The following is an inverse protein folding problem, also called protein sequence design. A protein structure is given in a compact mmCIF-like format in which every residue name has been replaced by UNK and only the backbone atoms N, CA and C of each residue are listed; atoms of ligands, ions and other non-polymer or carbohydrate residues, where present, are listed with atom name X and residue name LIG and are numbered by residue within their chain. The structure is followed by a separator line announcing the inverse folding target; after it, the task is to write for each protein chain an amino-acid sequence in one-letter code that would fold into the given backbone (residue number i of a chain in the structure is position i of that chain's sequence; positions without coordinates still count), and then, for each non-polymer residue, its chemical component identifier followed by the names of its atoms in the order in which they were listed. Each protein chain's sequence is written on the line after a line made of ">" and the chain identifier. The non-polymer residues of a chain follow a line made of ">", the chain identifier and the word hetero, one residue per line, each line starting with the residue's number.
data_IF_946526592905
#
_entry.id   IF_946526592905
#
_cell.length_a   1.000
_cell.length_b   1.000
_cell.length_c   1.000
_cell.angle_alpha   90.00
_cell.angle_beta   90.00
_cell.angle_gamma   90.00
#
_symmetry.space_group_name_H-M   'P 1'
#
loop_
_entity.id
_entity.type
_entity.pdbx_description
1 polymer ?
#
# COMPACT_ATOMS: atom_id res chain seq x y z
N UNK A 1 0.21 17.55 31.53
CA UNK A 1 1.08 16.13 31.96
C UNK A 1 1.93 16.40 30.13
N UNK A 2 2.77 15.98 30.55
CA UNK A 2 3.72 16.16 28.97
C UNK A 2 3.81 15.08 28.40
N UNK A 3 3.32 14.80 27.00
CA UNK A 3 3.53 13.52 26.44
C UNK A 3 4.58 12.99 26.32
N UNK A 4 4.78 11.69 26.21
CA UNK A 4 5.99 10.74 25.85
C UNK A 4 5.67 9.29 25.38
N UNK A 5 6.34 9.17 24.57
CA UNK A 5 6.59 8.54 23.85
C UNK A 5 7.20 7.07 24.34
N UNK A 6 8.13 7.58 25.24
CA UNK A 6 9.07 6.18 26.44
C UNK A 6 7.69 5.97 27.23
N UNK A 7 7.54 4.37 27.14
CA UNK A 7 7.24 3.42 28.30
C UNK A 7 7.55 3.42 29.60
N UNK A 8 6.55 3.79 30.98
CA UNK A 8 7.39 3.81 32.44
C UNK A 8 8.28 2.57 32.67
N UNK A 9 9.09 2.76 33.40
CA UNK A 9 9.39 1.77 33.91
C UNK A 9 9.06 0.94 34.97
N UNK A 10 9.09 -0.54 35.04
CA UNK A 10 8.53 -1.14 35.86
C UNK A 10 9.29 -0.37 37.25
N UNK A 11 8.08 -0.10 38.05
CA UNK A 11 8.04 0.51 39.55
C UNK A 11 7.90 2.01 39.41
N UNK A 12 7.74 2.71 38.38
CA UNK A 12 7.53 4.31 38.54
C UNK A 12 6.48 4.48 39.07
N UNK A 13 6.37 5.48 39.82
CA UNK A 13 4.80 5.84 40.36
C UNK A 13 4.26 6.94 39.71
N UNK A 14 2.96 6.37 39.31
CA UNK A 14 1.84 7.37 38.66
C UNK A 14 0.99 8.25 39.42
N UNK A 15 1.15 8.09 41.04
CA UNK A 15 0.65 9.18 41.10
C UNK A 15 0.88 10.35 41.34
N UNK A 16 0.11 11.18 40.71
CA UNK A 16 -0.09 12.77 39.84
C UNK A 16 -0.40 13.79 41.05
N UNK A 17 -1.07 13.85 42.01
CA UNK A 17 -1.75 14.42 43.26
C UNK A 17 -2.29 13.87 44.38
N UNK A 18 -1.46 14.29 45.36
CA UNK A 18 -1.74 13.71 47.25
C UNK A 18 -2.21 15.01 47.64
N UNK A 19 -3.33 15.11 47.93
CA UNK A 19 -4.07 16.44 48.79
C UNK A 19 -4.13 15.81 49.96
N UNK A 20 -3.72 16.49 51.58
CA UNK A 20 -3.89 16.72 52.40
C UNK A 20 -5.32 16.29 53.34
N UNK A 21 -6.58 16.22 52.12
CA UNK A 21 -8.05 16.51 52.78
C UNK A 21 -8.70 17.35 51.60
N UNK A 22 -9.75 17.59 51.71
CA UNK A 22 -11.02 18.55 51.13
C UNK A 22 -11.82 17.94 50.03
N UNK A 23 -12.67 18.45 49.20
CA UNK A 23 -13.22 17.95 48.01
C UNK A 23 -13.18 18.40 46.71
N UNK A 24 -11.54 18.84 46.55
CA UNK A 24 -10.65 19.48 45.08
C UNK A 24 -10.94 17.86 44.50
N UNK A 25 -11.28 18.23 43.05
CA UNK A 25 -11.54 17.59 41.87
C UNK A 25 -10.35 18.02 40.90
N UNK A 26 -9.52 16.88 40.46
CA UNK A 26 -8.67 17.08 39.13
C UNK A 26 -8.94 16.35 37.77
N UNK A 27 -8.78 16.67 36.95
CA UNK A 27 -9.03 16.40 35.95
C UNK A 27 -7.79 16.75 34.83
N UNK A 28 -7.56 15.98 34.01
CA UNK A 28 -6.55 16.24 32.95
C UNK A 28 -6.67 17.16 31.64
N UNK A 29 -6.04 18.19 31.89
CA UNK A 29 -5.96 19.31 30.74
C UNK A 29 -5.74 19.04 29.21
N UNK A 30 -5.57 17.75 29.12
CA UNK A 30 -5.24 17.54 27.30
C UNK A 30 -6.32 16.92 26.82
N UNK A 31 -6.47 17.30 25.67
CA UNK A 31 -7.53 16.85 25.20
C UNK A 31 -7.99 15.55 25.55
N UNK A 32 -9.46 14.64 25.20
CA UNK A 32 -9.82 13.79 25.80
C UNK A 32 -9.97 13.20 27.51
N UNK A 33 -9.03 14.69 27.77
CA UNK A 33 -8.88 13.65 29.45
C UNK A 33 -7.85 12.71 29.70
N UNK A 34 -6.99 12.70 28.12
CA UNK A 34 -6.06 11.29 28.31
C UNK A 34 -4.40 12.45 28.21
N UNK A 35 -3.72 11.44 28.28
CA UNK A 35 -2.24 11.57 28.99
C UNK A 35 -1.62 10.36 27.51
N UNK A 36 -0.28 10.64 26.49
CA UNK A 36 0.34 10.08 26.46
C UNK A 36 1.40 8.90 26.61
N UNK A 37 1.39 7.74 27.14
CA UNK A 37 2.87 7.48 27.55
C UNK A 37 3.25 5.91 27.37
N UNK A 38 4.02 6.10 26.31
CA UNK A 38 4.79 5.16 25.73
C UNK A 38 3.53 4.30 24.16
N UNK A 39 3.72 3.33 24.69
CA UNK A 39 2.26 2.55 24.01
C UNK A 39 1.03 2.82 24.15
N UNK A 40 0.52 3.69 25.19
CA UNK A 40 -1.04 3.75 25.51
C UNK A 40 -1.20 4.98 25.86
N UNK A 41 -2.77 5.31 26.14
CA UNK A 41 -2.83 6.31 26.67
C UNK A 41 -3.67 6.16 28.15
N UNK A 42 -3.29 7.33 29.11
CA UNK A 42 -3.59 7.19 30.94
C UNK A 42 -4.64 8.04 30.47
N UNK A 43 -5.36 7.32 31.31
CA UNK A 43 -7.18 8.64 32.27
C UNK A 43 -6.46 8.90 33.91
N UNK A 44 -6.96 9.51 34.16
CA UNK A 44 -6.77 10.48 35.36
C UNK A 44 -7.53 8.93 36.55
N UNK A 45 -7.25 8.25 37.25
CA UNK A 45 -8.20 7.26 38.24
C UNK A 45 -8.04 8.13 39.61
N UNK A 46 -9.44 8.50 40.15
CA UNK A 46 -9.48 8.92 42.13
C UNK A 46 -9.24 7.51 42.44
N UNK A 47 -8.25 7.35 43.26
CA UNK A 47 -7.98 6.81 44.03
C UNK A 47 -7.86 6.42 45.48
N UNK A 48 -9.39 7.29 45.57
CA UNK A 48 -9.59 7.70 47.07
C UNK A 48 -8.39 8.00 47.67
N UNK A 49 -8.74 8.45 49.31
CA UNK A 49 -8.15 8.96 50.24
C UNK A 49 -6.68 10.33 49.56
N UNK A 50 -7.86 10.78 48.71
CA UNK A 50 -7.35 12.17 48.77
C UNK A 50 -6.10 11.99 47.48
N UNK A 51 -5.93 10.85 46.70
CA UNK A 51 -4.70 10.98 45.92
C UNK A 51 -5.43 10.21 44.29
N UNK A 52 -4.69 10.91 43.21
CA UNK A 52 -4.89 10.60 41.90
C UNK A 52 -3.84 10.06 41.57
N UNK A 53 -3.67 9.21 40.55
CA UNK A 53 -2.98 8.32 39.74
C UNK A 53 -3.40 8.58 37.94
N UNK A 54 -2.24 7.94 37.41
CA UNK A 54 -2.59 7.90 36.01
C UNK A 54 -2.73 6.29 36.16
N UNK A 55 -3.90 5.75 35.23
CA UNK A 55 -4.06 4.30 35.44
C UNK A 55 -4.21 4.08 33.18
N UNK A 56 -3.80 2.93 33.29
CA UNK A 56 -3.23 2.53 31.98
C UNK A 56 -4.82 2.38 31.19
N UNK A 57 -5.22 2.71 30.05
CA UNK A 57 -6.37 2.28 29.55
C UNK A 57 -6.03 1.71 28.48
N UNK A 58 -5.37 0.09 28.45
CA UNK A 58 -5.10 -0.66 27.34
C UNK A 58 -5.85 -0.80 26.44
N UNK A 59 -7.17 -0.20 26.50
CA UNK A 59 -8.37 -0.23 24.81
C UNK A 59 -7.43 0.41 24.17
N UNK A 60 -6.70 1.71 24.65
CA UNK A 60 -6.44 2.81 23.58
C UNK A 60 -4.82 3.08 23.33
N UNK A 61 -4.24 3.04 21.93
CA UNK A 61 -3.08 2.96 21.70
C UNK A 61 -2.78 4.79 21.65
N UNK A 62 -1.22 4.95 21.94
CA UNK A 62 -1.30 6.60 21.30
C UNK A 62 -0.94 6.30 20.61
N UNK A 63 -1.51 7.84 19.93
CA UNK A 63 -1.55 8.47 18.71
C UNK A 63 -0.34 8.23 17.47
N UNK A 64 0.76 8.36 18.75
CA UNK A 64 2.29 7.92 18.33
C UNK A 64 2.56 6.47 17.61
N UNK A 65 1.89 5.37 18.37
CA UNK A 65 1.65 4.09 18.65
C UNK A 65 0.88 3.68 16.84
N UNK A 66 -0.44 4.62 16.94
CA UNK A 66 -0.97 4.56 15.45
C UNK A 66 0.15 4.88 14.27
N UNK A 67 0.53 5.89 14.47
CA UNK A 67 1.35 6.31 13.41
C UNK A 67 2.49 5.85 12.80
N UNK A 68 3.38 4.83 13.59
CA UNK A 68 3.91 3.32 13.78
C UNK A 68 3.48 2.09 13.06
N UNK A 69 1.95 1.77 13.35
CA UNK A 69 1.01 1.05 12.71
C UNK A 69 1.21 1.40 11.26
N UNK A 70 0.66 2.73 11.02
CA UNK A 70 0.09 3.23 9.73
C UNK A 70 1.06 2.96 8.69
N UNK A 71 2.13 3.32 9.05
CA UNK A 71 3.06 3.56 8.06
C UNK A 71 3.75 2.38 7.58
N UNK A 72 3.94 1.04 8.60
CA UNK A 72 3.76 -0.31 8.64
C UNK A 72 2.82 -0.93 7.63
N UNK A 73 1.68 -0.35 7.18
CA UNK A 73 0.88 -0.75 6.59
C UNK A 73 0.60 -0.21 5.24
N UNK A 74 0.90 1.03 4.83
CA UNK A 74 0.97 1.86 3.86
C UNK A 74 2.17 1.09 2.79
N UNK A 75 3.21 0.85 3.04
CA UNK A 75 4.11 0.09 2.06
C UNK A 75 3.37 -0.94 1.46
N UNK A 76 3.14 -2.10 1.90
CA UNK A 76 2.29 -2.58 0.95
C UNK A 76 1.35 -2.05 -0.34
N UNK A 77 0.93 -1.08 -0.06
CA UNK A 77 0.01 -0.49 -0.76
C UNK A 77 0.18 0.31 -2.05
N UNK A 78 1.39 1.16 -1.44
CA UNK A 78 2.83 1.67 -2.37
C UNK A 78 3.17 0.09 -3.34
N UNK A 79 3.68 -0.68 -2.79
CA UNK A 79 4.49 -2.24 -3.80
C UNK A 79 3.49 -2.25 -4.82
N UNK A 80 1.83 -2.21 -4.18
CA UNK A 80 0.87 -3.18 -5.09
C UNK A 80 0.51 -1.77 -6.15
N UNK A 81 0.30 -0.54 -6.13
CA UNK A 81 0.06 0.67 -6.97
C UNK A 81 1.02 0.37 -7.88
N UNK A 82 2.46 0.46 -7.57
CA UNK A 82 3.67 0.24 -8.33
C UNK A 82 3.48 -0.92 -9.18
N UNK A 83 3.16 -2.48 -8.98
CA UNK A 83 3.13 -3.58 -9.48
C UNK A 83 1.73 -3.63 -10.75
N UNK A 84 0.68 -2.76 -10.07
CA UNK A 84 -0.34 -2.64 -11.25
C UNK A 84 0.19 -2.16 -12.66
N UNK A 85 0.82 -0.93 -12.74
CA UNK A 85 1.20 -0.23 -13.65
C UNK A 85 1.74 -1.14 -14.56
N UNK A 86 2.64 -2.40 -14.33
CA UNK A 86 3.52 -2.89 -15.25
C UNK A 86 2.59 -4.26 -15.79
N UNK A 87 1.63 -4.70 -14.55
CA UNK A 87 0.39 -5.90 -15.07
C UNK A 87 -0.27 -5.10 -16.18
N UNK A 88 -0.74 -3.62 -15.70
CA UNK A 88 -1.57 -3.22 -17.31
C UNK A 88 -0.69 -3.16 -18.11
N UNK A 89 0.81 -2.91 -18.73
CA UNK A 89 1.38 -3.20 -19.30
C UNK A 89 1.32 -4.27 -20.33
N UNK A 90 1.62 -5.54 -19.64
CA UNK A 90 1.75 -6.67 -19.53
C UNK A 90 0.58 -7.48 -20.18
N UNK A 91 -0.87 -6.72 -19.53
CA UNK A 91 -1.55 -6.78 -20.19
C UNK A 91 -2.46 -6.57 -21.76
N UNK A 92 -1.77 -5.16 -21.54
CA UNK A 92 -2.12 -4.26 -23.29
C UNK A 92 -1.26 -4.92 -24.31
N UNK A 93 -0.04 -6.03 -23.97
CA UNK A 93 0.79 -6.58 -25.12
C UNK A 93 0.49 -7.78 -25.66
N UNK A 94 -1.07 -8.56 -25.02
CA UNK A 94 -1.15 -9.29 -25.43
C UNK A 94 -2.00 -9.76 -26.73
N UNK A 95 -1.41 -10.35 -27.19
CA UNK A 95 -1.90 -10.41 -28.79
C UNK A 95 -1.43 -9.09 -30.21
N UNK A 96 -0.49 -8.46 -29.28
CA UNK A 96 0.01 -7.02 -30.37
C UNK A 96 1.29 -7.66 -30.86
N UNK A 97 1.91 -7.60 -31.81
CA UNK A 97 3.46 -7.63 -32.54
C UNK A 97 4.09 -6.24 -32.46
N UNK A 98 4.98 -5.93 -31.69
CA UNK A 98 6.27 -5.16 -32.21
C UNK A 98 7.72 -5.83 -31.86
N UNK A 99 8.34 -4.71 -32.31
CA UNK A 99 9.98 -5.32 -32.15
C UNK A 99 10.81 -4.70 -30.87
N UNK A 100 10.88 -3.68 -30.37
CA UNK A 100 10.96 -2.45 -29.15
C UNK A 100 9.72 -1.46 -28.89
N UNK A 101 9.80 -1.37 -27.46
CA UNK A 101 8.89 -0.37 -27.40
C UNK A 101 9.52 0.06 -25.88
N UNK A 102 9.19 1.83 -26.05
CA UNK A 102 9.46 2.05 -24.59
C UNK A 102 8.40 2.82 -23.95
N UNK A 103 8.17 2.75 -22.92
CA UNK A 103 6.36 2.83 -22.55
C UNK A 103 6.65 3.81 -21.20
N UNK A 104 6.00 4.54 -21.09
CA UNK A 104 5.30 5.34 -19.48
C UNK A 104 4.33 5.59 -19.39
N UNK A 105 4.07 4.89 -17.86
CA UNK A 105 2.39 5.44 -17.07
C UNK A 105 2.65 6.19 -15.85
N UNK A 106 1.91 7.17 -15.90
CA UNK A 106 1.31 7.14 -14.43
C UNK A 106 0.87 7.30 -13.62
N UNK A 107 0.60 6.80 -12.11
CA UNK A 107 -0.75 6.12 -11.54
C UNK A 107 -0.79 7.16 -10.58
N UNK A 108 -1.94 7.57 -9.99
CA UNK A 108 -2.60 8.22 -9.12
C UNK A 108 -3.57 7.34 -8.63
N UNK A 109 -3.12 6.63 -6.77
CA UNK A 109 -4.54 6.37 -5.98
C UNK A 109 -4.96 7.23 -4.68
N UNK A 110 -5.73 6.67 -4.62
CA UNK A 110 -6.38 7.27 -2.79
C UNK A 110 -6.87 5.45 -2.24
N UNK A 111 -6.28 5.40 -1.30
CA UNK A 111 -6.77 3.90 -0.38
C UNK A 111 -6.64 4.80 0.81
N UNK A 112 -8.46 4.24 1.58
CA UNK A 112 -9.16 4.82 3.01
C UNK A 112 -8.32 3.15 3.49
N UNK A 113 -7.91 3.29 4.73
CA UNK A 113 -7.56 1.77 5.70
C UNK A 113 -7.78 2.21 7.29
N UNK A 114 -8.72 0.80 7.25
CA UNK A 114 -9.69 0.79 8.51
C UNK A 114 -8.71 -0.70 8.84
N UNK A 115 -8.23 -0.52 10.42
CA UNK A 115 -7.79 -1.68 11.21
C UNK A 115 -8.55 -1.75 12.54
N UNK A 116 -8.18 -3.29 13.14
CA UNK A 116 -9.30 -3.53 14.45
C UNK A 116 -8.12 -2.95 15.28
N UNK A 117 -7.21 -2.62 15.46
CA UNK A 117 -6.39 -1.59 16.64
C UNK A 117 -7.27 -0.25 16.53
N UNK A 118 -7.77 0.41 15.63
CA UNK A 118 -8.19 1.29 15.59
C UNK A 118 -6.94 2.74 14.99
N UNK A 119 -5.99 2.02 14.34
CA UNK A 119 -4.80 2.92 13.45
C UNK A 119 -5.55 2.73 11.92
N UNK A 120 -6.33 3.36 11.62
CA UNK A 120 -6.88 4.69 10.57
C UNK A 120 -6.36 5.22 9.83
N UNK A 121 -5.77 4.98 8.66
CA UNK A 121 -5.27 6.21 7.78
C UNK A 121 -5.67 6.28 6.36
N UNK A 122 -5.72 7.46 5.61
CA UNK A 122 -5.75 7.61 4.63
C UNK A 122 -4.64 8.04 3.79
N UNK A 123 -4.29 7.25 2.56
CA UNK A 123 -3.26 7.31 1.25
C UNK A 123 -3.49 8.21 0.30
N UNK A 124 -2.14 9.08 -0.29
CA UNK A 124 -2.63 9.71 -1.32
C UNK A 124 -1.59 8.90 -2.35
N UNK A 125 -1.50 8.97 -3.21
CA UNK A 125 0.01 8.50 -4.27
C UNK A 125 -0.31 8.56 -5.13
N UNK A 126 1.23 9.26 -5.70
CA UNK A 126 1.31 9.66 -7.40
C UNK A 126 2.64 9.00 -7.72
N UNK A 127 2.69 8.54 -9.12
CA UNK A 127 3.91 7.62 -9.29
C UNK A 127 4.22 7.98 -11.03
N UNK A 128 5.69 7.67 -11.26
CA UNK A 128 5.34 7.50 -12.53
C UNK A 128 6.39 6.23 -12.33
N UNK A 129 5.95 5.07 -13.73
CA UNK A 129 6.76 4.18 -14.16
C UNK A 129 6.94 4.46 -15.63
N UNK A 130 8.63 4.03 -15.71
CA UNK A 130 9.28 4.15 -17.66
C UNK A 130 9.91 2.92 -17.64
N UNK A 131 9.30 2.12 -18.46
CA UNK A 131 9.44 0.95 -19.08
C UNK A 131 10.32 1.11 -20.54
N UNK A 132 10.85 -0.37 -20.80
CA UNK A 132 11.34 -0.77 -22.09
C UNK A 132 11.46 -2.21 -22.30
N UNK A 133 10.96 -2.78 -23.40
CA UNK A 133 10.60 -4.05 -23.50
C UNK A 133 10.48 -4.57 -24.65
N UNK A 134 11.00 -5.78 -25.44
CA UNK A 134 10.72 -6.33 -26.90
C UNK A 134 10.36 -7.52 -26.61
N UNK A 135 9.17 -8.01 -27.90
CA UNK A 135 8.40 -9.24 -27.86
C UNK A 135 9.05 -9.70 -29.34
N UNK A 136 9.40 -11.18 -29.42
CA UNK A 136 10.02 -11.82 -29.95
C UNK A 136 9.02 -12.86 -30.44
N UNK A 137 8.58 -13.25 -31.60
CA UNK A 137 7.11 -13.69 -32.07
C UNK A 137 8.19 -15.28 -32.76
N UNK A 138 8.05 -16.54 -32.15
CA UNK A 138 8.45 -17.47 -33.22
C UNK A 138 7.55 -18.91 -33.12
N UNK A 139 7.53 -19.29 -33.89
CA UNK A 139 6.16 -20.51 -34.36
C UNK A 139 4.81 -19.86 -33.70
N UNK A 140 4.47 -21.10 -32.99
CA UNK A 140 3.64 -20.73 -32.12
C UNK A 140 3.46 -20.09 -31.21
N UNK A 141 4.62 -19.45 -30.60
CA UNK A 141 5.07 -18.83 -29.34
C UNK A 141 5.40 -16.97 -29.26
N UNK A 142 4.66 -16.43 -28.88
CA UNK A 142 5.31 -14.84 -28.25
C UNK A 142 5.99 -15.01 -26.97
N UNK A 143 7.24 -14.07 -26.99
CA UNK A 143 7.55 -13.79 -25.97
C UNK A 143 7.88 -12.16 -25.42
N UNK A 144 7.89 -11.61 -24.27
CA UNK A 144 8.38 -10.34 -24.15
C UNK A 144 9.49 -10.30 -23.01
N UNK A 145 9.81 -9.79 -22.98
CA UNK A 145 10.77 -9.11 -21.73
C UNK A 145 11.10 -7.77 -21.71
N UNK A 146 11.26 -7.55 -20.52
CA UNK A 146 11.68 -6.25 -20.50
C UNK A 146 11.87 -5.73 -18.90
N UNK A 147 12.69 -4.14 -18.74
CA UNK A 147 12.80 -3.77 -17.27
C UNK A 147 11.88 -2.31 -17.72
N UNK A 148 11.84 -1.83 -16.02
CA UNK A 148 11.65 -0.76 -15.98
C UNK A 148 11.99 -0.16 -14.41
N UNK A 149 11.73 0.95 -14.46
CA UNK A 149 12.03 1.68 -13.18
C UNK A 149 10.96 2.98 -12.87
N UNK A 150 10.65 2.99 -11.38
CA UNK A 150 9.21 4.01 -10.83
C UNK A 150 9.94 4.52 -9.78
N UNK A 151 9.42 5.83 -9.70
CA UNK A 151 9.10 6.69 -8.65
C UNK A 151 7.76 6.70 -8.21
N UNK A 152 7.59 6.66 -6.84
CA UNK A 152 6.10 7.16 -6.13
C UNK A 152 6.59 8.02 -5.00
N UNK A 153 5.75 8.63 -4.89
CA UNK A 153 5.18 9.82 -3.81
C UNK A 153 4.40 9.45 -2.96
N UNK A 154 4.15 8.93 -1.65
CA UNK A 154 2.70 8.93 -1.09
C UNK A 154 2.82 9.77 -0.11
N UNK A 155 1.55 10.12 0.33
CA UNK A 155 1.04 11.33 1.51
C UNK A 155 0.13 10.44 2.48
N UNK A 156 0.15 10.32 3.53
CA UNK A 156 -0.13 9.61 4.45
C UNK A 156 -1.03 10.53 5.60
N UNK A 157 -2.47 10.54 5.97
CA UNK A 157 -2.94 11.22 7.18
C UNK A 157 -3.39 10.14 7.67
N UNK A 158 -3.16 10.23 9.33
CA UNK A 158 -3.37 10.04 10.15
C UNK A 158 -4.83 9.81 10.95
N UNK A 159 -5.55 8.88 11.10
CA UNK A 159 -6.89 9.55 11.55
C UNK A 159 -7.08 9.97 13.46
N UNK A 160 -5.65 9.43 13.88
CA UNK A 160 -5.19 9.91 15.12
C UNK A 160 -4.65 10.99 15.00
N UNK A 161 -4.63 12.10 14.25
CA UNK A 161 -4.20 13.07 13.78
C UNK A 161 -2.36 13.01 13.43
N UNK A 162 -1.98 13.88 12.29
CA UNK A 162 -0.77 13.41 12.05
C UNK A 162 -0.77 12.94 10.53
N UNK A 163 1.04 13.00 10.47
CA UNK A 163 1.14 12.74 8.86
C UNK A 163 2.11 11.81 8.78
N UNK A 164 2.22 11.31 7.46
CA UNK A 164 3.70 10.55 7.36
C UNK A 164 3.68 10.45 5.61
N UNK A 165 5.10 10.00 5.26
CA UNK A 165 5.12 10.24 4.06
C UNK A 165 6.09 9.35 3.52
N UNK A 166 5.98 8.65 2.54
CA UNK A 166 6.79 7.52 1.35
C UNK A 166 7.00 7.90 0.71
N UNK A 167 8.67 7.92 0.28
CA UNK A 167 9.01 7.95 -1.29
C UNK A 167 9.92 6.98 -1.37
N UNK A 168 9.16 6.33 -2.85
CA UNK A 168 9.78 5.30 -3.39
C UNK A 168 10.25 4.88 -4.41
N UNK A 169 11.71 4.01 -4.55
CA UNK A 169 12.64 3.91 -5.82
C UNK A 169 12.45 2.73 -5.89
N UNK A 170 11.89 2.29 -7.60
CA UNK A 170 11.74 0.53 -7.75
C UNK A 170 12.42 0.37 -9.05
N UNK A 171 12.75 -0.73 -9.03
CA UNK A 171 13.37 -1.51 -10.18
C UNK A 171 12.85 -2.71 -10.22
N UNK A 172 12.57 -3.10 -11.79
CA UNK A 172 12.53 -4.54 -11.46
C UNK A 172 12.34 -5.09 -12.95
N UNK A 173 11.94 -6.25 -13.30
CA UNK A 173 12.26 -6.46 -14.51
C UNK A 173 11.07 -7.70 -14.90
N UNK A 174 10.05 -7.96 -15.89
CA UNK A 174 9.36 -8.70 -15.94
C UNK A 174 9.56 -9.28 -17.54
N UNK A 175 8.88 -10.58 -17.56
CA UNK A 175 8.66 -11.39 -18.68
C UNK A 175 7.67 -12.27 -18.85
N UNK A 176 7.19 -12.22 -20.21
CA UNK A 176 5.66 -13.00 -20.43
C UNK A 176 5.83 -13.99 -21.97
N UNK A 177 5.30 -15.17 -21.63
CA UNK A 177 4.97 -15.94 -22.81
C UNK A 177 3.91 -16.05 -22.92
N UNK A 178 3.12 -15.95 -24.17
CA UNK A 178 2.02 -16.20 -24.94
C UNK A 178 1.86 -17.41 -25.80
N UNK A 179 1.20 -18.46 -25.90
CA UNK A 179 1.04 -19.32 -26.86
C UNK A 179 -0.27 -19.11 -27.95
N UNK A 180 0.15 -19.67 -29.47
CA UNK A 180 -0.98 -18.84 -29.96
C UNK A 180 -2.58 -19.81 -30.13
N UNK A 181 -2.30 -20.93 -29.05
CA UNK A 181 -3.69 -21.26 -28.55
C UNK A 181 -4.41 -20.39 -27.58
N UNK A 182 -4.03 -19.61 -27.05
CA UNK A 182 -4.31 -18.34 -26.14
C UNK A 182 -4.02 -18.36 -24.93
N UNK A 183 -3.10 -19.76 -24.23
CA UNK A 183 -2.32 -19.72 -22.68
C UNK A 183 -1.00 -18.59 -22.70
N UNK A 184 -1.17 -17.99 -21.43
CA UNK A 184 -0.50 -16.98 -21.49
C UNK A 184 0.51 -17.71 -19.75
N UNK A 185 1.87 -17.21 -19.56
CA UNK A 185 2.00 -16.50 -18.32
C UNK A 185 2.77 -15.27 -18.08
N UNK A 186 2.98 -14.71 -17.18
CA UNK A 186 3.71 -13.31 -16.79
C UNK A 186 3.80 -13.56 -15.80
N UNK A 187 5.60 -12.89 -15.45
CA UNK A 187 6.38 -12.88 -13.94
C UNK A 187 6.86 -11.69 -14.27
N UNK A 188 6.91 -10.71 -13.21
CA UNK A 188 7.14 -9.39 -12.71
C UNK A 188 8.25 -9.87 -11.32
N UNK A 189 9.50 -9.56 -11.46
CA UNK A 189 10.36 -9.36 -10.17
C UNK A 189 10.70 -7.52 -9.74
N UNK A 190 10.82 -6.87 -8.66
CA UNK A 190 11.51 -5.60 -8.54
C UNK A 190 11.36 -5.65 -6.96
N UNK A 191 12.70 -4.90 -6.77
CA UNK A 191 12.70 -3.92 -5.91
C UNK A 191 12.63 -2.42 -5.22
N UNK A 192 12.27 -2.79 -4.20
CA UNK A 192 11.71 -1.03 -4.09
C UNK A 192 13.06 -0.79 -2.40
N UNK A 193 12.94 0.87 -2.87
CA UNK A 193 13.77 1.36 -1.30
C UNK A 193 12.51 2.67 -0.86
N UNK A 194 12.17 2.45 0.25
CA UNK A 194 11.39 3.37 0.91
C UNK A 194 12.23 4.31 1.84
N UNK A 195 11.90 5.34 1.63
CA UNK A 195 12.42 6.38 2.72
C UNK A 195 11.16 7.49 2.74
N UNK A 196 10.85 7.02 4.36
CA UNK A 196 9.70 7.17 5.49
C UNK A 196 9.95 8.16 6.10
N UNK A 197 8.60 9.26 6.37
CA UNK A 197 8.93 10.40 6.77
C UNK A 197 7.48 9.82 7.80
N UNK A 198 7.49 10.37 9.19
CA UNK A 198 6.67 10.59 10.52
C UNK A 198 6.48 11.98 10.91
N UNK A 199 4.96 12.69 10.89
CA UNK A 199 5.05 13.37 11.41
C UNK A 199 3.62 13.60 12.56
N UNK A 200 3.82 12.68 13.44
CA UNK A 200 2.62 12.71 14.38
C UNK A 200 2.45 13.66 15.16
N UNK A 201 1.15 13.59 15.83
CA UNK A 201 0.45 14.58 16.55
C UNK A 201 0.08 13.96 17.76
N UNK A 202 0.49 14.12 19.09
CA UNK A 202 0.41 13.78 20.14
C UNK A 202 -0.94 14.03 20.78
N UNK A 203 -1.87 13.73 22.26
CA UNK A 203 -3.31 14.33 22.53
C UNK A 203 -2.51 15.42 23.63
N UNK A 204 -1.87 16.05 23.62
CA UNK A 204 -1.58 17.26 24.05
C UNK A 204 -1.28 18.51 22.49
N UNK A 205 -1.05 18.15 21.52
CA UNK A 205 -1.33 18.79 20.56
C UNK A 205 0.54 18.72 19.99
N UNK A 206 1.31 18.10 20.80
CA UNK A 206 2.77 18.32 20.67
C UNK A 206 3.33 17.25 19.38
N UNK A 207 4.13 17.37 18.36
CA UNK A 207 4.48 16.46 17.43
C UNK A 207 5.82 15.35 17.29
N UNK A 208 5.59 14.60 16.88
CA UNK A 208 6.35 13.41 16.65
C UNK A 208 6.94 13.07 15.55
N UNK A 209 8.62 13.51 15.83
CA UNK A 209 8.71 13.36 14.23
C UNK A 209 9.92 11.78 14.03
N UNK A 210 9.74 11.54 13.12
CA UNK A 210 10.77 10.16 12.96
C UNK A 210 10.82 9.91 11.17
N UNK A 211 12.19 9.41 10.87
CA UNK A 211 13.11 9.10 9.30
C UNK A 211 13.58 8.39 9.44
N UNK A 212 13.24 7.21 8.66
CA UNK A 212 13.83 5.99 8.18
C UNK A 212 13.70 5.65 7.20
N UNK A 213 14.50 4.25 6.78
CA UNK A 213 14.63 3.54 5.14
C UNK A 213 14.32 2.22 5.61
N UNK A 214 13.27 1.51 4.39
CA UNK A 214 13.54 0.11 4.63
C UNK A 214 13.81 -0.10 2.76
N UNK A 215 13.99 -1.69 2.74
CA UNK A 215 14.07 -2.17 1.18
C UNK A 215 12.93 -3.23 0.96
N UNK A 216 12.20 -3.36 0.34
CA UNK A 216 11.46 -4.14 -0.28
C UNK A 216 12.06 -5.15 -1.55
N UNK A 217 11.25 -6.35 -1.83
CA UNK A 217 11.41 -7.15 -2.55
C UNK A 217 10.28 -7.94 -2.73
N UNK A 218 9.67 -7.64 -4.17
CA UNK A 218 8.72 -8.70 -4.61
C UNK A 218 8.49 -9.85 -5.78
N UNK A 219 7.39 -10.52 -6.22
CA UNK A 219 7.63 -10.93 -7.34
C UNK A 219 5.83 -11.12 -7.43
N UNK A 220 5.96 -11.11 -8.64
CA UNK A 220 4.34 -11.61 -9.04
C UNK A 220 4.10 -12.68 -10.18
N UNK A 221 3.40 -13.47 -10.44
CA UNK A 221 3.38 -14.39 -11.58
C UNK A 221 1.57 -14.34 -12.00
N UNK A 222 1.25 -14.32 -13.14
CA UNK A 222 -0.18 -14.09 -13.71
C UNK A 222 -0.04 -15.42 -14.79
N UNK A 223 -0.84 -16.15 -14.86
CA UNK A 223 -1.12 -17.55 -16.11
C UNK A 223 -2.56 -17.20 -16.43
N UNK A 224 -2.93 -17.41 -18.00
CA UNK A 224 -4.49 -17.37 -18.15
C UNK A 224 -4.42 -18.27 -19.47
N UNK A 225 -5.41 -17.22 -20.03
CA UNK A 225 -6.19 -18.05 -21.58
C UNK A 225 -7.03 -16.86 -22.19
N UNK A 226 -6.34 -16.76 -22.99
CA UNK A 226 -7.21 -15.66 -24.08
C UNK A 226 -7.62 -16.28 -24.90
N UNK A 227 -9.32 -16.10 -25.31
CA UNK A 227 -10.26 -16.53 -25.96
C UNK A 227 -10.24 -15.18 -27.08
N UNK A 228 -10.24 -15.13 -28.10
CA UNK A 228 -10.81 -14.14 -29.23
C UNK A 228 -11.98 -14.47 -29.90
N UNK A 229 -13.18 -13.87 -30.25
CA UNK A 229 -14.33 -13.69 -30.87
C UNK A 229 -14.84 -12.98 -32.16
N UNK A 230 -14.42 -12.66 -32.72
CA UNK A 230 -14.19 -11.59 -33.94
C UNK A 230 -13.72 -10.35 -33.02
N UNK A 231 -14.40 -9.37 -32.62
CA UNK A 231 -13.80 -8.25 -32.04
C UNK A 231 -13.90 -8.33 -30.75
N UNK A 232 -13.95 -9.52 -29.68
CA UNK A 232 -13.86 -9.31 -28.62
C UNK A 232 -13.06 -10.54 -27.80
N UNK A 233 -12.03 -10.42 -26.97
CA UNK A 233 -11.45 -10.68 -26.53
C UNK A 233 -11.55 -10.90 -24.89
N UNK A 234 -11.62 -12.36 -24.45
CA UNK A 234 -11.68 -12.73 -22.72
C UNK A 234 -10.60 -13.10 -22.72
N UNK A 235 -9.95 -12.96 -20.81
CA UNK A 235 -8.96 -13.53 -20.48
C UNK A 235 -9.21 -13.67 -18.94
N UNK A 236 -9.82 -14.78 -18.81
CA UNK A 236 -9.64 -15.50 -17.54
C UNK A 236 -8.33 -15.73 -17.05
N UNK A 237 -8.02 -15.32 -15.47
CA UNK A 237 -6.27 -15.55 -14.88
C UNK A 237 -6.10 -16.20 -13.55
N UNK A 238 -5.26 -16.36 -12.90
CA UNK A 238 -4.89 -16.85 -11.76
C UNK A 238 -3.62 -15.89 -11.77
N UNK A 239 -3.29 -15.30 -10.33
CA UNK A 239 -2.20 -14.68 -10.28
C UNK A 239 -1.80 -15.00 -8.52
N UNK A 240 -0.61 -15.01 -8.69
CA UNK A 240 0.08 -14.99 -6.85
C UNK A 240 1.14 -14.44 -6.97
N UNK A 241 0.76 -12.97 -6.04
CA UNK A 241 1.63 -12.05 -5.18
C UNK A 241 2.74 -12.29 -4.21
N UNK A 242 4.02 -12.13 -3.76
CA UNK A 242 4.54 -12.18 -3.10
C UNK A 242 5.40 -11.06 -2.87
N UNK A 243 5.77 -10.30 -1.44
CA UNK A 243 6.12 -9.15 -1.42
C UNK A 243 7.02 -9.31 0.47
N UNK A 244 8.04 -8.76 0.18
CA UNK A 244 8.75 -8.76 1.52
C UNK A 244 9.55 -7.72 2.37
N UNK A 245 9.39 -6.92 3.10
CA UNK A 245 10.46 -5.66 3.86
C UNK A 245 11.97 -6.56 4.42
N UNK A 246 12.79 -5.66 4.84
CA UNK A 246 14.02 -5.91 6.11
C UNK A 246 13.08 -4.98 7.13
N UNK A 247 13.68 -5.86 8.11
CA UNK A 247 12.97 -5.15 9.46
C UNK A 247 13.44 -3.80 9.93
N UNK A 248 12.75 -3.10 10.62
CA UNK A 248 12.64 -1.38 10.94
C UNK A 248 13.30 -1.34 12.14
N UNK A 249 14.28 -0.97 12.82
CA UNK A 249 14.59 -0.55 13.60
C UNK A 249 14.87 1.39 13.88
N UNK A 250 13.59 2.22 14.60
CA UNK A 250 13.65 3.50 14.55
C UNK A 250 12.99 3.81 15.85
N UNK A 251 13.76 5.18 16.14
CA UNK A 251 13.32 5.93 17.49
C UNK A 251 12.72 7.38 17.09
N UNK A 252 11.27 7.17 17.28
CA UNK A 252 10.26 8.60 17.26
C UNK A 252 11.28 9.78 18.43
N UNK A 253 10.67 11.13 18.00
CA UNK A 253 11.42 12.17 18.73
C UNK A 253 10.64 12.42 20.16
N UNK A 254 9.83 11.73 20.01
CA UNK A 254 9.37 11.79 21.67
C UNK A 254 9.73 10.39 22.36
N UNK A 255 10.78 9.48 22.10
CA UNK A 255 11.50 8.73 22.84
C UNK A 255 10.72 7.40 22.15
N UNK A 256 9.69 7.13 21.50
CA UNK A 256 8.79 5.79 21.30
C UNK A 256 10.08 5.33 20.16
N UNK A 257 10.43 3.82 20.61
CA UNK A 257 10.80 3.12 19.86
C UNK A 257 10.14 1.96 19.10
N UNK A 258 10.10 1.84 17.58
CA UNK A 258 9.86 0.82 17.01
C UNK A 258 10.64 0.04 16.46
N UNK A 259 9.95 -1.42 16.66
CA UNK A 259 10.72 -2.86 16.06
C UNK A 259 10.07 -3.07 15.12
N UNK A 260 9.59 -3.11 13.87
CA UNK A 260 8.87 -3.66 12.97
C UNK A 260 9.81 -4.33 12.09
N UNK A 261 9.03 -6.02 12.12
CA UNK A 261 9.35 -6.90 11.79
C UNK A 261 9.45 -6.76 10.50
N UNK A 262 9.66 -8.46 9.91
CA UNK A 262 9.62 -8.25 7.60
C UNK A 262 8.18 -7.81 7.81
N UNK A 263 7.59 -6.78 6.73
CA UNK A 263 6.22 -6.99 6.57
C UNK A 263 6.46 -8.21 4.68
N UNK A 264 5.16 -8.97 4.99
CA UNK A 264 4.86 -9.48 4.37
C UNK A 264 3.39 -9.59 3.83
N UNK A 265 3.38 -10.05 2.34
CA UNK A 265 2.27 -10.18 1.45
C UNK A 265 2.67 -11.45 0.67
N UNK A 266 1.44 -12.76 0.79
CA UNK A 266 1.05 -13.25 -0.02
C UNK A 266 -0.10 -13.42 -0.75
N UNK A 267 -0.48 -12.94 -1.77
CA UNK A 267 -1.49 -13.09 -2.11
C UNK A 267 -1.89 -14.37 -3.05
N UNK A 268 -3.17 -14.11 -3.58
CA UNK A 268 -4.11 -15.46 -4.55
C UNK A 268 -4.94 -14.32 -5.46
N UNK A 269 -4.83 -14.37 -6.56
CA UNK A 269 -5.91 -13.66 -7.29
C UNK A 269 -6.29 -14.21 -8.51
N UNK A 270 -7.91 -14.16 -8.38
CA UNK A 270 -8.36 -14.52 -9.38
C UNK A 270 -9.18 -13.71 -9.95
N UNK A 271 -9.43 -13.47 -11.55
CA UNK A 271 -10.36 -12.37 -12.04
C UNK A 271 -10.63 -13.24 -13.67
N UNK A 272 -10.98 -11.96 -14.05
CA UNK A 272 -11.30 -11.89 -16.11
C UNK A 272 -11.37 -10.82 -16.77
N UNK A 273 -10.58 -10.36 -17.78
CA UNK A 273 -10.48 -8.95 -18.23
C UNK A 273 -11.26 -9.21 -19.84
N UNK A 274 -12.08 -8.34 -19.79
CA UNK A 274 -13.05 -8.52 -21.42
C UNK A 274 -12.71 -7.22 -22.30
N UNK A 275 -12.34 -7.38 -23.67
CA UNK A 275 -11.96 -6.16 -24.25
C UNK A 275 -12.69 -6.14 -25.58
N UNK A 276 -12.76 -4.92 -25.98
CA UNK A 276 -13.45 -5.14 -27.54
C UNK A 276 -12.69 -4.23 -28.32
N UNK A 277 -12.23 -4.65 -29.40
CA UNK A 277 -11.04 -4.05 -30.61
C UNK A 277 -11.97 -3.47 -31.96
N UNK A 278 -11.47 -2.31 -32.13
CA UNK A 278 -12.74 -1.28 -33.17
C UNK A 278 -11.40 -0.75 -33.77
N UNK A 279 -11.68 -0.94 -35.06
CA UNK A 279 -10.87 -0.10 -36.29
C UNK A 279 -11.84 0.87 -36.74
N UNK A 280 -11.07 2.29 -36.08
CA UNK A 280 -11.56 3.82 -36.53
C UNK A 280 -11.29 3.89 -38.38
N UNK A 281 -12.47 4.89 -38.90
CA UNK A 281 -12.15 4.81 -40.58
C UNK A 281 -10.97 5.90 -40.69
N UNK A 282 -10.43 6.55 -39.77
CA UNK A 282 -9.22 7.61 -39.81
C UNK A 282 -7.74 6.46 -39.48
N UNK A 283 -8.00 4.92 -39.46
CA UNK A 283 -6.69 4.26 -39.15
C UNK A 283 -6.14 4.12 -37.40
N UNK A 284 -7.01 4.71 -36.97
CA UNK A 284 -7.09 4.66 -35.20
C UNK A 284 -7.41 3.38 -34.52
N UNK A 285 -6.87 2.51 -33.77
CA UNK A 285 -7.47 1.74 -32.78
C UNK A 285 -8.39 1.78 -31.83
N UNK A 286 -9.05 1.72 -31.19
CA UNK A 286 -9.74 1.64 -29.88
C UNK A 286 -10.03 0.00 -29.61
N UNK A 287 -9.59 0.17 -28.04
CA UNK A 287 -10.24 -1.13 -27.84
C UNK A 287 -10.01 -0.50 -25.84
N UNK A 288 -11.66 -0.22 -25.48
CA UNK A 288 -12.00 -0.34 -24.10
C UNK A 288 -11.95 -1.49 -24.08
N UNK A 289 -11.80 -1.75 -22.51
CA UNK A 289 -11.93 -3.25 -21.64
C UNK A 289 -12.14 -3.12 -20.10
N UNK A 290 -12.91 -4.34 -19.76
CA UNK A 290 -13.06 -3.69 -18.30
C UNK A 290 -12.25 -5.56 -17.45
N UNK A 291 -12.29 -5.60 -16.16
CA UNK A 291 -11.37 -6.20 -15.76
C UNK A 291 -12.62 -6.71 -14.05
N UNK A 292 -12.46 -7.92 -13.59
CA UNK A 292 -12.80 -7.61 -12.49
C UNK A 292 -12.07 -8.84 -11.75
N UNK A 293 -12.16 -8.93 -10.64
CA UNK A 293 -11.12 -9.53 -9.80
C UNK A 293 -11.48 -9.87 -8.20
N UNK A 294 -11.39 -10.95 -7.78
CA UNK A 294 -10.77 -11.44 -6.21
C UNK A 294 -9.72 -11.46 -5.55
N UNK A 295 -9.17 -10.94 -4.81
CA UNK A 295 -7.77 -10.99 -4.43
C UNK A 295 -7.75 -11.37 -2.52
N UNK A 296 -7.09 -12.83 -2.33
CA UNK A 296 -7.58 -13.14 -1.14
C UNK A 296 -5.78 -12.88 -0.70
N UNK A 297 -6.03 -12.32 0.50
CA UNK A 297 -4.44 -12.02 1.20
C UNK A 297 -4.42 -13.03 2.13
N UNK A 298 -3.65 -13.65 2.43
CA UNK A 298 -2.98 -15.02 3.44
C UNK A 298 -1.82 -14.68 4.46
N UNK A 299 -0.75 -13.49 4.37
CA UNK A 299 0.23 -13.33 5.54
C UNK A 299 0.15 -12.85 6.78
N UNK A 300 0.21 -13.68 8.01
CA UNK A 300 -0.57 -13.59 9.06
C UNK A 300 0.53 -13.18 10.16
N UNK A 301 1.44 -12.53 9.46
CA UNK A 301 2.90 -12.49 10.81
C UNK A 301 3.68 -11.56 10.56
N UNK A 302 3.04 -10.03 10.45
CA UNK A 302 2.98 -8.52 10.16
C UNK A 302 3.21 -7.75 11.83
N UNK A 303 4.25 -8.34 12.35
CA UNK A 303 4.57 -8.18 13.96
C UNK A 303 5.25 -6.49 13.61
N UNK A 304 4.85 -5.90 14.39
CA UNK A 304 5.32 -4.48 14.87
C UNK A 304 5.17 -4.40 16.35
N UNK A 305 6.45 -3.94 16.95
CA UNK A 305 6.62 -3.88 18.61
C UNK A 305 7.10 -2.35 18.43
N UNK A 306 6.22 -1.70 19.70
CA UNK A 306 6.39 -0.50 20.52
C UNK A 306 6.83 -0.21 21.44
N UNK A 307 7.88 0.16 21.86
CA UNK A 307 8.73 -0.11 23.37
C UNK A 307 8.87 -1.79 23.72
N UNK A 308 8.87 -1.66 24.68
CA UNK A 308 9.39 -3.16 25.45
C UNK A 308 7.77 -4.00 25.72
N UNK A 309 6.36 -2.95 25.89
CA UNK A 309 5.37 -3.39 25.82
C UNK A 309 4.06 -3.30 25.03
N UNK A 310 4.55 -2.69 24.06
CA UNK A 310 3.86 -2.84 22.87
C UNK A 310 3.89 -4.31 21.63
N UNK A 311 2.75 -5.11 21.21
CA UNK A 311 3.01 -5.81 20.24
C UNK A 311 2.05 -6.11 19.16
N UNK A 312 1.98 -5.75 18.27
CA UNK A 312 0.52 -5.75 17.69
C UNK A 312 0.72 -6.67 16.54
N UNK A 313 -0.14 -7.17 15.75
CA UNK A 313 -0.23 -7.80 14.18
C UNK A 313 -0.55 -6.63 13.41
N UNK A 314 0.19 -6.19 12.52
CA UNK A 314 -0.65 -5.25 11.26
C UNK A 314 -1.04 -6.31 9.93
N UNK A 315 -1.58 -6.73 9.24
CA UNK A 315 -2.16 -7.71 8.83
C UNK A 315 -3.07 -6.80 8.19
N UNK A 316 -3.55 -6.70 7.25
CA UNK A 316 -4.83 -6.58 6.05
C UNK A 316 -5.01 -8.07 5.68
N UNK A 317 -5.10 -9.03 6.17
CA UNK A 317 -5.77 -10.58 5.33
C UNK A 317 -7.22 -10.67 5.52
N UNK A 318 -7.59 -10.98 4.44
CA UNK A 318 -9.17 -10.88 3.95
C UNK A 318 -9.24 -10.67 2.50
N UNK A 319 -10.76 -11.13 2.06
CA UNK A 319 -10.69 -11.42 0.50
C UNK A 319 -11.30 -9.74 0.13
N UNK A 320 -10.91 -9.12 -0.71
CA UNK A 320 -11.02 -7.96 -1.89
C UNK A 320 -11.28 -8.15 -3.26
N UNK A 321 -12.82 -7.17 -3.18
CA UNK A 321 -13.24 -7.47 -4.74
C UNK A 321 -12.54 -6.16 -5.22
N UNK A 322 -11.81 -6.49 -6.45
CA UNK A 322 -11.36 -5.45 -7.59
C UNK A 322 -11.63 -4.80 -9.02
N UNK A 323 -12.59 -3.72 -9.26
CA UNK A 323 -12.65 -3.98 -10.44
C UNK A 323 -12.10 -2.95 -11.45
N UNK A 324 -12.08 -2.67 -12.46
CA UNK A 324 -10.91 -1.72 -13.32
C UNK A 324 -11.46 -1.49 -14.69
N UNK A 325 -11.80 -0.55 -15.40
CA UNK A 325 -12.27 -0.31 -16.75
C UNK A 325 -10.85 1.06 -17.33
N UNK A 326 -11.15 0.33 -18.70
CA UNK A 326 -10.00 0.88 -19.31
C UNK A 326 -10.01 1.66 -21.02
N UNK A 327 -9.07 2.28 -21.85
CA UNK A 327 -9.57 2.09 -23.06
C UNK A 327 -7.75 2.36 -23.44
N UNK A 328 -7.31 1.82 -24.40
CA UNK A 328 -6.07 1.86 -25.18
C UNK A 328 -6.77 2.59 -26.81
N UNK A 329 -5.49 3.30 -27.11
CA UNK A 329 -6.17 3.82 -28.51
C UNK A 329 -4.63 4.33 -29.25
N UNK A 330 -4.34 3.57 -30.61
CA UNK A 330 -3.58 3.66 -31.41
C UNK A 330 -3.52 5.07 -31.71
N UNK A 331 -2.72 6.24 -31.97
CA UNK A 331 -2.58 7.66 -32.44
C UNK A 331 -2.06 7.22 -33.79
N UNK A 332 -0.69 6.07 -33.78
CA UNK A 332 -0.13 6.16 -35.05
C UNK A 332 0.23 4.82 -35.08
N UNK A 333 0.94 4.37 -36.50
CA UNK A 333 1.43 2.91 -35.89
C UNK A 333 2.75 2.94 -34.88
N UNK A 334 3.27 4.07 -34.60
CA UNK A 334 4.49 3.53 -33.18
C UNK A 334 4.02 4.05 -32.24
N UNK A 335 3.15 4.90 -32.13
CA UNK A 335 2.75 5.73 -30.99
C UNK A 335 1.39 5.32 -30.72
N UNK A 336 0.86 4.77 -29.08
CA UNK A 336 -0.46 4.59 -28.61
C UNK A 336 -0.47 5.30 -27.25
N UNK A 337 -1.17 4.90 -26.80
CA UNK A 337 -1.74 5.69 -25.22
C UNK A 337 -2.80 5.04 -24.47
N UNK A 338 -3.05 4.69 -23.31
CA UNK A 338 -4.13 3.64 -22.59
C UNK A 338 -4.04 4.92 -21.64
N UNK A 339 -5.95 5.27 -20.79
CA UNK A 339 -5.88 5.62 -19.68
C UNK A 339 -7.20 4.52 -18.72
N UNK A 340 -7.14 4.06 -17.78
CA UNK A 340 -7.61 3.38 -16.62
C UNK A 340 -7.89 4.26 -15.27
N UNK A 341 -8.95 3.32 -14.78
CA UNK A 341 -9.86 3.34 -13.51
C UNK A 341 -9.86 2.27 -12.75
N UNK A 342 -9.98 1.89 -11.34
CA UNK A 342 -10.26 1.38 -10.65
C UNK A 342 -10.44 1.30 -9.53
N UNK A 343 -11.63 0.55 -8.95
CA UNK A 343 -12.18 0.77 -7.77
C UNK A 343 -12.01 -0.71 -6.86
N UNK A 344 -11.39 -0.99 -5.70
CA UNK A 344 -11.45 -1.84 -5.12
C UNK A 344 -11.66 -2.14 -3.63
N UNK A 345 -12.78 -2.92 -2.64
CA UNK A 345 -13.30 -2.69 -1.70
C UNK A 345 -13.03 -4.43 -0.68
N UNK A 346 -12.66 -4.08 0.45
CA UNK A 346 -12.40 -5.74 1.55
C UNK A 346 -11.54 -5.64 2.49
N UNK A 347 -11.29 -6.54 3.29
CA UNK A 347 -10.35 -6.40 4.65
C UNK A 347 -9.94 -5.18 4.77
N UNK A 348 -10.51 -4.46 5.32
CA UNK A 348 -10.23 -3.11 6.00
C UNK A 348 -9.58 -2.03 4.83
N UNK A 349 -9.62 -2.21 3.58
CA UNK A 349 -9.27 -2.03 2.82
C UNK A 349 -9.66 -0.96 1.24
N UNK A 350 -10.75 0.41 1.75
CA UNK A 350 -10.77 0.69 0.31
C UNK A 350 -10.04 1.97 -0.76
N UNK A 351 -9.93 1.14 -1.83
CA UNK A 351 -9.80 2.15 -2.66
C UNK A 351 -10.41 2.86 -3.96
N UNK A 352 -11.10 3.98 -3.37
CA UNK A 352 -11.77 4.72 -4.07
C UNK A 352 -11.68 4.94 -5.37
N UNK A 353 -10.39 4.83 -5.62
CA UNK A 353 -9.40 4.90 -7.15
C UNK A 353 -8.30 4.95 -6.93
N UNK A 354 -8.04 4.24 -8.39
CA UNK A 354 -6.20 4.16 -8.92
C UNK A 354 -6.56 4.38 -9.99
N UNK A 355 -6.15 5.14 -10.82
CA UNK A 355 -6.03 6.09 -12.39
C UNK A 355 -4.24 5.82 -12.63
N UNK A 356 -4.71 5.60 -13.85
CA UNK A 356 -3.28 5.41 -14.67
C UNK A 356 -3.69 5.67 -16.39
N UNK A 357 -2.54 6.32 -16.94
CA UNK A 357 -2.42 7.40 -18.10
C UNK A 357 -1.33 7.08 -18.58
N UNK A 358 -0.94 6.60 -19.69
CA UNK A 358 0.64 5.94 -20.06
C UNK A 358 0.69 5.85 -21.67
N UNK A 359 1.46 6.07 -22.46
CA UNK A 359 2.01 6.43 -23.53
C UNK A 359 3.47 5.56 -23.95
N UNK A 360 2.90 4.54 -25.18
CA UNK A 360 4.04 3.35 -25.47
C UNK A 360 4.32 4.08 -27.57
N UNK A 361 5.78 4.06 -27.09
CA UNK A 361 6.39 3.84 -28.35
C UNK A 361 6.75 2.97 -29.21
N UNK A 362 6.80 2.60 -30.15
CA UNK A 362 7.65 1.04 -30.92
C UNK A 362 7.85 1.60 -31.38
N UNK A 363 9.38 0.94 -31.82
CA UNK A 363 10.44 1.07 -33.25
C UNK A 363 10.81 -0.06 -33.62
#
# INVERSE_FOLDING_TARGET
>A
MTDTGASPAAGDSLTLVTTGGGDAAFTLGNAGGVVDIGTYEYTLLDNGNHSWSLAENRAQITPSTTDVLNMAAAQPLVFDAELDTVRERLGSVKGVNYDTAMWSSAINTRNNVTTDAGAGFEQTLTGLTLGIDSRFSREESSTIRGLFFDYSHSDIGFDRGGKGNIDSYTLGAYAGWEHQNGAYVDGVVKVDRFANTIHGKMSNGATAFGDYNSNGAGAHVESGFRWVDGLWSVRPYLAFTGFTTDGQDYTLSNGMRADVGNTRILRAEAGTAVSYHMDLQNGTTLEPWLKAAVRQEYADSNHVKVNDDGKFNNDVAGTRGVYQAGIRSSFTPTLSGHLSVSYGNGAGVESPWNTQAGVVWTF
#
